data_IF_765761550804
#
_entry.id   IF_765761550804
#
_cell.length_a   1.000
_cell.length_b   1.000
_cell.length_c   1.000
_cell.angle_alpha   90.00
_cell.angle_beta   90.00
_cell.angle_gamma   90.00
#
_symmetry.space_group_name_H-M   'P 1'
#
loop_
_entity.id
_entity.type
_entity.pdbx_description
1 polymer ?
#
# COMPACT_ATOMS: atom_id res chain seq x y z
N UNK A 1 -31.14 5.23 15.66
CA UNK A 1 -30.87 3.75 14.90
C UNK A 1 -29.90 3.44 14.37
N UNK A 2 -28.71 2.79 15.24
CA UNK A 2 -27.23 3.06 14.16
C UNK A 2 -27.05 1.84 13.81
N UNK A 3 -26.13 1.47 12.85
CA UNK A 3 -25.56 0.84 12.31
C UNK A 3 -24.34 0.77 12.22
N UNK A 4 -24.21 -0.02 13.26
CA UNK A 4 -23.14 -0.71 13.35
C UNK A 4 -22.06 -1.33 12.55
N UNK A 5 -21.56 -1.07 11.60
CA UNK A 5 -20.91 -1.89 10.02
C UNK A 5 -20.00 -3.23 10.74
N UNK A 6 -20.48 -4.02 10.71
CA UNK A 6 -19.90 -5.66 11.45
C UNK A 6 -18.49 -5.71 10.78
N UNK A 7 -17.66 -5.40 11.67
CA UNK A 7 -16.43 -5.72 12.59
C UNK A 7 -15.99 -7.25 11.94
N UNK A 8 -15.66 -6.86 10.50
CA UNK A 8 -14.58 -7.79 9.85
C UNK A 8 -13.74 -7.09 10.07
N UNK A 9 -12.77 -7.07 11.35
CA UNK A 9 -11.04 -6.26 11.42
C UNK A 9 -10.49 -7.34 11.00
N UNK A 10 -10.09 -7.28 9.57
CA UNK A 10 -8.61 -7.90 9.33
C UNK A 10 -8.25 -7.40 10.09
N UNK A 11 -6.97 -7.55 10.64
CA UNK A 11 -6.08 -7.67 11.28
C UNK A 11 -4.59 -6.62 10.26
N UNK A 12 -4.82 -5.41 9.87
CA UNK A 12 -4.60 -4.79 8.88
C UNK A 12 -2.75 -5.01 9.06
N UNK A 13 -1.95 -5.56 8.03
CA UNK A 13 -0.53 -5.55 7.69
C UNK A 13 -0.01 -3.97 8.09
N UNK A 14 -0.01 -3.62 9.13
CA UNK A 14 0.60 -2.14 9.49
C UNK A 14 2.19 -2.36 9.57
N UNK A 15 3.14 -1.39 8.55
CA UNK A 15 4.62 -1.38 9.19
C UNK A 15 5.00 0.13 9.00
N UNK A 16 6.18 -0.15 9.37
CA UNK A 16 6.45 1.68 9.07
C UNK A 16 7.00 1.75 7.94
N UNK A 17 6.42 3.31 7.84
CA UNK A 17 6.89 3.75 6.15
C UNK A 17 8.25 3.20 5.63
N UNK A 18 9.16 3.05 6.45
CA UNK A 18 10.65 2.26 5.99
C UNK A 18 10.48 1.42 4.84
N UNK A 19 9.93 0.25 6.27
CA UNK A 19 9.64 -0.84 5.78
C UNK A 19 8.18 -1.22 4.82
N UNK A 20 7.48 -0.33 4.65
CA UNK A 20 6.84 -0.36 3.43
C UNK A 20 6.92 -0.18 2.49
N UNK A 21 8.18 0.68 2.35
CA UNK A 21 9.14 1.46 0.96
C UNK A 21 9.87 0.17 0.74
N UNK A 22 10.42 -0.43 1.69
CA UNK A 22 10.96 -1.69 1.24
C UNK A 22 10.58 -3.07 0.69
N UNK A 23 9.22 -3.10 1.01
CA UNK A 23 8.48 -4.09 0.87
C UNK A 23 7.63 -3.80 -0.38
N UNK A 24 7.08 -3.00 -1.22
CA UNK A 24 7.12 -2.06 -1.98
C UNK A 24 7.74 -2.36 -2.70
N UNK A 25 8.75 -1.99 -3.00
CA UNK A 25 10.01 -2.00 -3.52
C UNK A 25 9.94 -0.44 -4.57
N UNK A 26 9.54 0.40 -3.65
CA UNK A 26 10.17 1.98 -4.50
C UNK A 26 10.51 3.15 -3.61
N UNK A 27 11.12 4.03 -3.83
CA UNK A 27 11.63 5.01 -3.00
C UNK A 27 10.50 6.00 -2.29
N UNK A 28 11.07 6.71 -1.52
CA UNK A 28 10.64 7.82 -0.31
C UNK A 28 9.43 8.28 -1.69
N UNK A 29 10.00 8.95 -2.77
CA UNK A 29 9.27 9.93 -3.34
C UNK A 29 7.94 9.25 -4.11
N UNK A 30 7.88 8.18 -4.84
CA UNK A 30 7.11 7.67 -5.05
C UNK A 30 6.17 6.40 -3.66
N UNK A 31 6.78 6.30 -2.45
CA UNK A 31 5.74 6.26 -2.17
C UNK A 31 4.93 7.24 -1.55
N UNK A 32 4.82 8.40 -1.22
CA UNK A 32 3.86 9.48 -1.49
C UNK A 32 3.72 9.89 -2.25
N UNK A 33 3.83 9.94 -3.72
CA UNK A 33 3.22 10.19 -4.45
C UNK A 33 2.10 8.86 -3.93
N UNK A 34 2.27 7.84 -4.01
CA UNK A 34 1.48 6.91 -4.45
C UNK A 34 0.19 6.75 -2.96
N UNK A 35 0.28 7.33 -2.02
CA UNK A 35 -0.51 7.29 -1.15
C UNK A 35 -0.97 9.09 -0.90
N UNK A 36 -0.94 9.88 -1.96
CA UNK A 36 -1.48 11.14 -2.11
C UNK A 36 -2.55 10.88 -3.30
N UNK A 37 -1.98 9.45 -4.30
CA UNK A 37 -3.23 9.23 -5.30
C UNK A 37 -3.73 8.42 -4.78
N UNK A 38 -4.24 7.98 -3.29
CA UNK A 38 -4.88 6.91 -2.88
C UNK A 38 -4.44 5.47 -3.18
N UNK A 39 -3.60 5.49 -3.65
CA UNK A 39 -2.96 3.92 -4.56
C UNK A 39 -2.50 2.67 -3.01
N UNK A 40 -1.87 3.55 -2.24
CA UNK A 40 -1.66 2.83 -1.02
C UNK A 40 -2.19 3.36 -0.05
N UNK A 41 -2.56 2.85 1.03
CA UNK A 41 -3.13 3.67 2.12
C UNK A 41 -2.06 3.48 3.40
N UNK A 42 -2.06 4.46 4.13
CA UNK A 42 -1.60 4.92 4.97
C UNK A 42 -2.26 5.64 6.19
N UNK A 43 -1.75 5.15 7.32
CA UNK A 43 -2.42 5.69 8.53
C UNK A 43 -1.15 6.61 9.86
N UNK A 44 -1.41 7.34 10.49
CA UNK A 44 -0.67 7.90 11.47
C UNK A 44 -0.56 7.65 12.79
N UNK A 45 -0.10 7.38 13.60
CA UNK A 45 0.16 6.88 14.87
C UNK A 45 1.45 7.54 15.40
N UNK A 46 1.39 7.95 16.72
CA UNK A 46 2.07 8.97 17.24
C UNK A 46 3.11 9.65 16.76
N UNK A 47 2.90 10.25 15.49
CA UNK A 47 4.27 10.88 14.87
C UNK A 47 5.11 9.72 13.82
N UNK A 48 4.54 8.55 13.67
CA UNK A 48 5.15 7.88 12.40
C UNK A 48 4.04 7.49 11.45
N UNK A 49 4.57 7.37 10.90
CA UNK A 49 3.38 6.97 9.59
C UNK A 49 3.46 5.32 9.23
N UNK A 50 2.71 4.70 9.45
CA UNK A 50 2.29 3.15 8.91
C UNK A 50 1.84 2.99 7.80
N UNK A 51 2.12 2.12 7.07
CA UNK A 51 1.75 1.37 5.34
C UNK A 51 0.88 0.30 5.78
N UNK A 52 -0.42 0.15 5.06
CA UNK A 52 -0.93 -1.00 4.55
C UNK A 52 -0.06 -1.64 3.67
N UNK A 53 0.16 -3.27 4.11
CA UNK A 53 0.81 -3.73 3.43
C UNK A 53 -0.21 -4.50 1.95
N UNK A 54 -1.34 -5.13 2.64
CA UNK A 54 -2.23 -5.46 1.58
C UNK A 54 -2.78 -4.27 0.43
N UNK A 55 -2.57 -3.11 0.72
CA UNK A 55 -2.56 -1.85 -0.10
C UNK A 55 -1.52 -1.76 -1.16
N UNK A 56 -0.36 -2.56 -0.79
CA UNK A 56 0.71 -2.78 -1.85
C UNK A 56 0.69 -3.92 -2.40
N UNK A 57 0.24 -4.74 -1.92
CA UNK A 57 -0.07 -5.59 -2.99
C UNK A 57 -1.20 -5.37 -4.10
N UNK A 58 -2.30 -5.07 -3.40
CA UNK A 58 -2.98 -4.74 -4.51
C UNK A 58 -2.93 -3.74 -5.87
N UNK A 59 -1.57 -2.60 -5.17
CA UNK A 59 -0.77 -1.91 -6.24
C UNK A 59 -0.06 -2.73 -6.71
N UNK A 60 0.89 -3.47 -6.44
CA UNK A 60 1.25 -4.32 -7.40
C UNK A 60 0.62 -5.68 -9.01
N UNK A 61 -0.52 -5.87 -8.05
CA UNK A 61 -1.38 -6.61 -8.76
C UNK A 61 -2.34 -6.15 -9.58
N UNK A 62 -1.87 -4.37 -9.84
CA UNK A 62 -3.06 -3.56 -11.06
C UNK A 62 -1.49 -3.40 -11.72
N UNK A 63 -0.52 -3.25 -11.78
CA UNK A 63 0.96 -2.93 -12.41
C UNK A 63 0.92 -4.09 -13.98
N UNK A 64 0.61 -3.04 -15.08
CA UNK A 64 0.84 -3.65 -16.47
C UNK A 64 1.92 -4.67 -15.95
N UNK A 65 2.42 -5.84 -17.05
CA UNK A 65 3.43 -6.65 -17.25
C UNK A 65 4.22 -6.22 -18.22
N UNK A 66 5.25 -6.01 -17.91
CA UNK A 66 6.02 -5.76 -18.98
C UNK A 66 6.47 -6.73 -20.21
N UNK A 67 5.80 -6.75 -21.40
CA UNK A 67 6.09 -7.15 -22.59
C UNK A 67 7.25 -7.52 -22.77
N UNK A 68 8.02 -8.71 -22.91
CA UNK A 68 9.83 -9.00 -23.35
C UNK A 68 9.60 -9.01 -25.08
N UNK A 69 9.47 -8.10 -25.59
CA UNK A 69 9.99 -8.01 -26.87
C UNK A 69 11.08 -8.98 -27.65
N UNK A 70 11.12 -9.64 -27.05
CA UNK A 70 12.30 -10.80 -27.49
C UNK A 70 11.88 -12.38 -27.65
N UNK A 71 11.10 -12.18 -28.92
CA UNK A 71 10.44 -13.13 -29.51
C UNK A 71 10.37 -12.99 -31.02
N UNK A 72 11.21 -12.59 -31.74
CA UNK A 72 11.15 -12.87 -33.20
C UNK A 72 12.91 -13.54 -33.66
#
# INVERSE_FOLDING_TARGET
>A
MGKTDSNNVKQRRLVEFKDGCRYGKFGKTKAYELIARQRIRAYKMGGKTLIDLDSIDDYHASLPRVESRAAI
#
